data_IF_975731966003
#
_entry.id   IF_975731966003
#
_cell.length_a   1.000
_cell.length_b   1.000
_cell.length_c   1.000
_cell.angle_alpha   90.00
_cell.angle_beta   90.00
_cell.angle_gamma   90.00
#
_symmetry.space_group_name_H-M   'P 1'
#
loop_
_entity.id
_entity.type
_entity.pdbx_description
1 polymer ?
#
# COMPACT_ATOMS: atom_id res chain seq x y z
N UNK A 1 21.22 -10.66 17.69
CA UNK A 1 21.02 -9.31 17.51
C UNK A 1 22.26 -8.44 18.52
N UNK A 2 23.37 -7.90 18.06
CA UNK A 2 24.55 -7.49 19.01
C UNK A 2 24.59 -6.14 18.81
N UNK A 3 23.92 -5.61 17.16
CA UNK A 3 24.36 -4.11 16.85
C UNK A 3 25.61 -4.23 15.89
N UNK A 4 25.94 -5.60 15.43
CA UNK A 4 27.47 -5.88 14.69
C UNK A 4 27.05 -5.42 13.15
N UNK A 5 25.87 -4.96 12.99
CA UNK A 5 24.97 -5.03 11.47
C UNK A 5 24.20 -3.58 12.23
N UNK A 6 23.80 -2.11 11.59
CA UNK A 6 23.09 -1.44 11.77
C UNK A 6 21.68 -1.83 10.71
N UNK A 7 20.44 -1.95 11.32
CA UNK A 7 19.22 -2.15 10.45
C UNK A 7 18.86 -0.50 9.30
N UNK A 8 18.98 -0.91 8.03
CA UNK A 8 18.68 -0.10 7.39
C UNK A 8 17.94 -0.33 6.44
N UNK A 9 16.70 -2.03 6.56
CA UNK A 9 16.03 -1.92 5.68
C UNK A 9 14.81 -1.37 5.85
N UNK A 10 13.84 -0.84 4.38
CA UNK A 10 12.82 -0.28 4.73
C UNK A 10 11.58 -0.78 3.90
N UNK A 11 10.14 -0.16 4.88
CA UNK A 11 8.99 -1.30 4.03
C UNK A 11 9.17 -0.94 2.88
N UNK A 12 8.46 -2.10 2.28
CA UNK A 12 8.35 -1.98 0.63
C UNK A 12 6.79 -1.60 0.37
N UNK A 13 5.78 -1.88 1.44
CA UNK A 13 4.21 -1.47 1.25
C UNK A 13 4.00 -0.59 2.71
N UNK A 14 2.34 -0.07 2.80
CA UNK A 14 2.40 0.34 3.95
C UNK A 14 1.29 -0.50 4.50
N UNK A 15 1.35 -0.70 5.95
CA UNK A 15 0.33 -1.50 7.07
C UNK A 15 -0.10 -0.84 7.38
N UNK A 16 -1.59 -1.16 6.87
CA UNK A 16 -3.43 -0.23 7.20
C UNK A 16 -2.98 -0.63 8.63
N UNK A 17 -3.53 0.23 9.38
CA UNK A 17 -4.53 0.18 10.93
C UNK A 17 -5.52 -0.82 11.16
N UNK A 18 -6.44 -0.89 10.29
CA UNK A 18 -7.59 -1.64 11.03
C UNK A 18 -7.59 -2.37 8.96
N UNK A 19 -7.88 -3.75 9.46
CA UNK A 19 -8.08 -5.00 8.51
C UNK A 19 -9.23 -4.42 7.15
N UNK A 20 -10.19 -4.39 7.70
CA UNK A 20 -11.06 -3.39 6.70
C UNK A 20 -10.77 -2.71 5.88
N UNK A 21 -9.59 -1.82 5.83
CA UNK A 21 -8.79 -0.76 5.21
C UNK A 21 -8.10 -1.65 3.82
N UNK A 22 -7.53 -2.82 4.12
CA UNK A 22 -6.94 -3.81 2.69
C UNK A 22 -8.05 -4.04 1.58
N UNK A 23 -7.69 -4.08 0.70
CA UNK A 23 -8.79 -4.41 -0.67
C UNK A 23 -9.26 -6.30 -0.33
N UNK A 24 -10.66 -5.94 -0.42
CA UNK A 24 -11.14 -7.47 -0.29
C UNK A 24 -9.78 -8.40 -1.07
N UNK A 25 -9.50 -9.21 -0.54
CA UNK A 25 -8.65 -10.49 -0.91
C UNK A 25 -9.73 -11.63 -1.62
N UNK A 26 -9.96 -11.63 -2.86
CA UNK A 26 -10.49 -12.74 -3.35
C UNK A 26 -10.34 -14.01 -2.62
N UNK A 27 -11.27 -14.51 -1.80
CA UNK A 27 -10.59 -15.32 -1.22
C UNK A 27 -10.67 -16.23 -1.51
N UNK A 28 -9.61 -16.88 -1.95
CA UNK A 28 -8.82 -18.18 -2.77
C UNK A 28 -9.40 -19.24 -2.53
N UNK A 29 -10.40 -20.12 -1.49
CA UNK A 29 -11.23 -20.72 -1.59
C UNK A 29 -12.79 -20.92 -0.79
N UNK A 30 -12.85 -19.48 -0.28
CA UNK A 30 -13.93 -19.64 0.99
C UNK A 30 -15.23 -18.90 0.46
N UNK A 31 -14.75 -18.01 -0.77
CA UNK A 31 -15.97 -17.73 -1.02
C UNK A 31 -16.69 -18.17 -2.01
N UNK A 32 -16.09 -19.41 -2.68
CA UNK A 32 -16.74 -20.57 -4.01
C UNK A 32 -17.55 -21.50 -3.33
N UNK A 33 -17.77 -21.34 -2.09
CA UNK A 33 -18.26 -22.39 -1.21
C UNK A 33 -19.91 -21.74 -1.35
N UNK A 34 -19.66 -20.87 -1.09
CA UNK A 34 -21.32 -19.36 -1.08
C UNK A 34 -21.84 -19.45 -2.76
N UNK A 35 -21.40 -19.19 -3.25
CA UNK A 35 -22.22 -19.33 -4.99
C UNK A 35 -22.56 -20.14 -5.23
N UNK A 36 -22.79 -21.30 -5.02
CA UNK A 36 -23.48 -22.66 -5.43
C UNK A 36 -24.27 -22.68 -5.03
N UNK A 37 -25.18 -21.95 -4.46
CA UNK A 37 -26.95 -21.81 -3.86
C UNK A 37 -27.60 -20.42 -4.70
N UNK A 38 -26.76 -19.86 -5.67
CA UNK A 38 -27.57 -18.61 -6.07
C UNK A 38 -27.68 -19.12 -7.71
N UNK A 39 -28.89 -19.67 -8.71
CA UNK A 39 -28.89 -19.54 -9.75
C UNK A 39 -27.96 -18.64 -11.02
N UNK A 40 -27.85 -20.06 -12.06
CA UNK A 40 -27.39 -19.22 -13.64
C UNK A 40 -26.57 -18.61 -13.74
N UNK A 41 -25.29 -19.65 -14.50
CA UNK A 41 -24.52 -18.78 -15.55
C UNK A 41 -23.58 -18.25 -15.44
N UNK A 42 -22.71 -17.33 -14.22
CA UNK A 42 -22.24 -16.54 -14.08
C UNK A 42 -20.60 -17.34 -14.19
N UNK A 43 -19.80 -17.76 -14.80
CA UNK A 43 -18.29 -18.19 -14.22
C UNK A 43 -17.98 -16.94 -13.70
N UNK A 44 -17.46 -16.39 -12.54
CA UNK A 44 -16.91 -15.95 -11.97
C UNK A 44 -15.29 -16.36 -11.94
N UNK A 45 -14.66 -15.78 -12.87
CA UNK A 45 -12.73 -16.31 -12.49
C UNK A 45 -12.74 -16.03 -11.20
N UNK A 46 -11.61 -16.35 -10.32
CA UNK A 46 -11.66 -16.04 -8.88
C UNK A 46 -10.34 -15.61 -9.09
N UNK A 47 -9.95 -15.40 -10.18
CA UNK A 47 -8.79 -14.52 -10.25
C UNK A 47 -8.83 -13.28 -11.14
N UNK A 48 -10.11 -12.69 -11.07
CA UNK A 48 -10.64 -11.64 -11.98
C UNK A 48 -10.26 -10.21 -10.87
N UNK A 49 -9.45 -9.71 -10.72
CA UNK A 49 -8.96 -8.86 -10.06
C UNK A 49 -9.02 -7.60 -10.50
N UNK A 50 -10.24 -6.48 -10.08
CA UNK A 50 -9.64 -5.23 -10.37
C UNK A 50 -9.05 -4.53 -10.47
N UNK A 51 -7.79 -4.27 -10.73
CA UNK A 51 -6.50 -3.27 -10.36
C UNK A 51 -7.04 -1.59 -10.85
N UNK A 52 -7.35 -0.84 -10.10
CA UNK A 52 -7.42 0.21 -9.68
C UNK A 52 -6.03 1.39 -9.95
N UNK A 53 -6.31 2.03 -10.17
CA UNK A 53 -4.79 3.10 -10.69
C UNK A 53 -4.12 3.57 -9.25
N UNK A 54 -4.99 3.43 -7.57
CA UNK A 54 -4.41 3.49 -7.16
C UNK A 54 -4.46 2.59 -6.11
N UNK A 55 -3.10 1.96 -5.68
CA UNK A 55 -2.91 0.60 -4.98
C UNK A 55 -2.17 1.07 -3.55
N UNK A 56 -2.00 0.36 -2.36
CA UNK A 56 -1.48 0.57 -1.25
C UNK A 56 -1.34 1.89 -1.27
N UNK A 57 0.19 2.43 -0.83
CA UNK A 57 0.11 3.48 -0.35
C UNK A 57 -0.64 4.44 -0.95
N UNK A 58 -0.24 4.87 -2.05
CA UNK A 58 -1.08 5.84 -3.39
C UNK A 58 -2.54 5.79 -2.85
N UNK A 59 -2.99 4.56 -2.61
CA UNK A 59 -4.47 4.66 -2.16
C UNK A 59 -4.60 4.73 -0.80
N UNK A 60 -4.13 4.59 0.21
CA UNK A 60 -4.11 5.20 1.22
C UNK A 60 -3.84 6.75 1.68
N UNK A 61 -2.72 7.50 0.90
CA UNK A 61 -2.99 8.89 0.72
C UNK A 61 -3.89 9.43 -0.21
N UNK A 62 -3.90 8.81 -0.89
CA UNK A 62 -5.12 9.39 -1.63
C UNK A 62 -7.09 9.97 -0.77
N UNK A 63 -6.69 8.21 -0.16
CA UNK A 63 -8.27 8.55 0.59
C UNK A 63 -7.80 8.99 2.22
N UNK A 64 -6.83 9.52 2.30
CA UNK A 64 -6.68 9.49 4.15
C UNK A 64 -6.61 8.47 4.49
N UNK A 65 -6.54 7.32 4.23
CA UNK A 65 -6.66 6.10 5.03
C UNK A 65 -4.67 6.32 6.58
N UNK A 66 -5.74 5.96 8.00
CA UNK A 66 -4.39 5.72 8.15
C UNK A 66 -4.12 4.34 9.04
N UNK A 67 -2.25 4.61 8.44
CA UNK A 67 -1.58 3.60 8.38
C UNK A 67 -0.89 3.64 9.62
N UNK A 68 -0.24 2.10 10.34
CA UNK A 68 0.07 1.69 11.36
C UNK A 68 1.83 2.28 10.66
N UNK A 69 2.12 2.10 10.05
CA UNK A 69 3.45 1.84 9.31
C UNK A 69 3.44 2.56 7.48
N UNK A 70 4.01 3.20 7.19
CA UNK A 70 4.04 3.98 6.06
C UNK A 70 4.98 3.01 5.32
N UNK A 71 4.71 3.37 3.63
CA UNK A 71 5.94 3.07 3.13
C UNK A 71 7.10 3.56 3.13
N UNK A 72 7.89 2.80 2.97
CA UNK A 72 9.55 2.98 3.02
C UNK A 72 10.15 3.57 4.96
N UNK A 73 9.45 2.80 5.45
CA UNK A 73 9.58 3.52 7.01
C UNK A 73 10.41 2.35 7.58
N UNK A 74 11.52 2.73 8.11
CA UNK A 74 12.25 1.94 9.17
C UNK A 74 13.41 2.72 9.35
N UNK A 75 14.01 1.83 10.70
CA UNK A 75 14.44 2.35 11.74
C UNK A 75 16.15 2.10 11.58
N UNK A 76 16.94 2.71 12.49
CA UNK A 76 18.38 2.81 12.62
C UNK A 76 18.72 2.72 14.04
N UNK A 77 19.78 2.49 13.83
CA UNK A 77 20.66 2.38 15.74
C UNK A 77 20.92 3.83 15.30
N UNK A 78 21.47 4.56 14.36
CA UNK A 78 21.74 6.38 14.45
C UNK A 78 20.59 6.66 13.99
N UNK A 79 20.76 8.33 13.67
CA UNK A 79 20.28 9.80 13.55
C UNK A 79 20.66 10.27 12.09
N UNK A 80 19.88 10.40 12.10
CA UNK A 80 19.93 11.28 10.00
C UNK A 80 19.53 12.68 10.08
N UNK A 81 19.77 13.66 9.48
CA UNK A 81 19.49 14.92 9.34
C UNK A 81 19.98 15.91 7.88
N UNK A 82 18.34 15.99 7.38
CA UNK A 82 18.47 16.02 6.28
C UNK A 82 18.47 17.99 6.22
N UNK A 83 19.17 18.59 5.75
CA UNK A 83 19.03 20.20 5.47
C UNK A 83 19.66 20.48 3.81
N UNK A 84 19.46 21.38 3.81
CA UNK A 84 19.63 22.29 2.52
C UNK A 84 19.38 21.50 1.53
N UNK A 85 18.24 20.74 1.13
CA UNK A 85 17.40 20.95 -0.11
C UNK A 85 17.31 21.69 -0.67
N UNK A 86 17.67 21.61 -2.07
CA UNK A 86 17.99 22.82 -3.19
C UNK A 86 16.91 21.74 -4.73
N UNK A 87 16.26 22.93 -4.97
CA UNK A 87 15.51 22.05 -6.35
C UNK A 87 15.22 23.43 -7.20
N UNK A 88 15.62 22.64 -8.40
CA UNK A 88 15.92 23.89 -9.69
C UNK A 88 14.32 23.44 -10.49
N UNK A 89 13.52 24.51 -10.84
CA UNK A 89 12.41 24.77 -11.43
C UNK A 89 12.52 24.11 -12.78
N UNK A 90 13.27 23.76 -13.10
CA UNK A 90 13.42 23.61 -14.59
C UNK A 90 13.05 21.72 -14.83
N UNK A 91 12.70 21.12 -13.36
CA UNK A 91 12.45 19.51 -13.67
C UNK A 91 11.31 19.37 -12.30
N UNK A 92 10.62 20.45 -12.25
CA UNK A 92 9.33 19.99 -11.25
C UNK A 92 8.27 19.64 -11.72
N UNK A 93 8.06 18.88 -12.59
CA UNK A 93 6.49 17.88 -13.47
C UNK A 93 5.44 18.66 -12.25
N UNK A 94 4.91 19.65 -12.05
CA UNK A 94 3.60 20.42 -11.64
C UNK A 94 3.17 19.10 -10.75
N UNK A 95 3.20 18.57 -9.83
CA UNK A 95 2.13 18.07 -8.71
C UNK A 95 0.62 18.58 -9.39
N UNK A 96 -0.26 17.48 -9.81
CA UNK A 96 -1.16 17.21 -10.12
C UNK A 96 -2.41 18.09 -8.94
N UNK A 97 -2.92 19.58 -8.81
CA UNK A 97 -3.51 19.68 -8.02
C UNK A 97 -4.99 18.48 -7.57
N UNK A 98 -5.32 18.38 -6.19
CA UNK A 98 -6.24 17.43 -5.99
C UNK A 98 -7.86 18.50 -6.45
N UNK A 99 -8.66 17.67 -7.25
CA UNK A 99 -10.02 17.96 -7.68
C UNK A 99 -10.89 17.56 -6.78
#
# INVERSE_FOLDING_TARGET
MFGKVNPSGKLPYSIFKNENDYPPFPDSHLKMQKQWEINEDKYIDPFDVEYNYYLGYTLAEKKNIPVSFHFGFGLSYTQFKFNNITTDKKHILKTIPSR
#
